data_IF_823351775773
#
_entry.id   IF_823351775773
#
_cell.length_a   1.000
_cell.length_b   1.000
_cell.length_c   1.000
_cell.angle_alpha   90.00
_cell.angle_beta   90.00
_cell.angle_gamma   90.00
#
_symmetry.space_group_name_H-M   'P 1'
#
loop_
_entity.id
_entity.type
_entity.pdbx_description
1 polymer ?
#
# COMPACT_ATOMS: atom_id res chain seq x y z
N UNK A 1 -1.78 12.60 1.71
CA UNK A 1 -2.67 11.37 1.89
C UNK A 1 -1.38 10.23 1.81
N UNK A 2 -1.04 9.49 2.78
CA UNK A 2 0.26 8.85 3.05
C UNK A 2 -0.45 7.17 3.53
N UNK A 3 -0.85 6.62 2.97
CA UNK A 3 -1.31 4.72 3.05
C UNK A 3 -2.50 4.78 3.72
N UNK A 4 -2.48 3.80 4.05
CA UNK A 4 -3.23 3.03 5.28
C UNK A 4 -4.00 3.69 6.51
N UNK A 5 -4.47 3.96 7.18
CA UNK A 5 -4.98 4.28 8.40
C UNK A 5 -4.30 3.30 9.58
N UNK A 6 -4.01 3.77 10.96
CA UNK A 6 -3.40 2.66 12.16
C UNK A 6 -4.18 1.81 12.07
N UNK A 7 -5.60 1.88 12.35
CA UNK A 7 -6.26 0.75 12.68
C UNK A 7 -7.49 0.70 11.60
N UNK A 8 -7.71 -0.78 11.06
CA UNK A 8 -8.68 -0.59 10.28
C UNK A 8 -10.18 -1.56 11.17
N UNK A 9 -10.09 -1.56 12.55
CA UNK A 9 -10.87 -1.92 13.44
C UNK A 9 -11.37 -1.19 14.50
N UNK A 10 -12.57 -0.91 15.01
CA UNK A 10 -12.89 0.03 16.20
C UNK A 10 -14.65 -1.00 16.88
N UNK A 11 -14.28 -1.65 17.99
CA UNK A 11 -15.46 -2.31 18.56
C UNK A 11 -16.10 -3.29 17.23
N UNK A 12 -17.05 -3.19 16.69
CA UNK A 12 -18.03 -4.24 15.80
C UNK A 12 -18.05 -3.03 14.37
N UNK A 13 -16.90 -2.34 14.24
CA UNK A 13 -16.99 -1.49 12.73
C UNK A 13 -15.33 -2.21 12.30
N UNK A 14 -15.74 -2.26 11.02
CA UNK A 14 -14.56 -2.35 10.18
C UNK A 14 -14.67 -1.44 8.78
N UNK A 15 -13.50 -0.73 8.86
CA UNK A 15 -13.20 0.12 7.42
C UNK A 15 -12.11 -0.69 6.59
N UNK A 16 -12.72 -0.37 5.32
CA UNK A 16 -11.94 -1.33 3.91
C UNK A 16 -12.52 0.11 2.75
N UNK A 17 -10.73 -0.68 1.72
CA UNK A 17 -10.53 0.19 0.76
C UNK A 17 -10.20 1.77 1.30
N UNK A 18 -11.01 2.46 0.15
CA UNK A 18 -10.36 4.00 0.19
C UNK A 18 -10.80 4.30 1.78
N UNK A 19 -12.11 4.24 1.99
CA UNK A 19 -12.28 4.76 3.53
C UNK A 19 -11.46 4.14 4.66
N UNK A 20 -10.62 2.99 4.36
CA UNK A 20 -9.32 2.72 5.43
C UNK A 20 -8.04 3.27 4.78
N UNK A 21 -8.35 3.86 3.39
CA UNK A 21 -6.83 4.36 2.63
C UNK A 21 -6.06 3.71 2.20
N UNK A 22 -6.99 2.35 1.79
CA UNK A 22 -6.24 1.14 0.56
C UNK A 22 -5.85 1.72 -0.59
N UNK A 23 -4.88 2.76 -0.55
CA UNK A 23 -4.40 3.06 -1.72
C UNK A 23 -3.18 2.93 -1.87
N UNK A 24 -2.08 2.78 -2.86
CA UNK A 24 -0.56 2.54 -2.92
C UNK A 24 -0.34 4.01 -3.45
N UNK A 25 0.16 4.45 -2.86
CA UNK A 25 0.08 6.19 -2.85
C UNK A 25 1.52 6.33 -3.72
N UNK A 26 2.33 5.50 -4.05
CA UNK A 26 3.15 5.27 -5.09
C UNK A 26 2.70 6.07 -7.05
N UNK A 27 1.77 5.35 -6.81
CA UNK A 27 0.48 4.95 -8.15
C UNK A 27 -0.84 5.28 -8.66
N UNK A 28 -1.39 5.89 -6.78
CA UNK A 28 -2.69 5.59 -6.68
C UNK A 28 -3.54 4.42 -6.87
N UNK A 29 -3.07 3.27 -6.98
CA UNK A 29 -3.52 2.12 -7.24
C UNK A 29 -4.28 1.68 -6.24
N UNK A 30 -6.30 1.66 -6.14
CA UNK A 30 -6.86 1.58 -4.75
C UNK A 30 -7.73 -0.21 -5.29
N UNK A 31 -7.98 -0.13 -6.19
CA UNK A 31 -9.17 -1.51 -7.05
C UNK A 31 -8.24 -2.35 -5.97
N UNK A 32 -7.81 -3.16 -6.63
CA UNK A 32 -7.13 -4.26 -6.39
C UNK A 32 -6.85 -4.43 -4.65
N UNK A 33 -6.57 -3.43 -4.23
CA UNK A 33 -6.05 -3.66 -2.93
C UNK A 33 -7.18 -3.64 -1.46
N UNK A 34 -8.32 -2.51 -2.33
CA UNK A 34 -9.80 -2.86 -1.91
C UNK A 34 -10.37 -4.17 -2.12
N UNK A 35 -10.19 -4.72 -3.29
CA UNK A 35 -10.96 -6.17 -2.83
C UNK A 35 -10.62 -7.18 -2.53
N UNK A 36 -9.38 -6.73 -2.49
CA UNK A 36 -7.94 -8.19 -1.06
C UNK A 36 -8.42 -7.70 -0.16
N UNK A 37 -8.57 -6.30 0.76
CA UNK A 37 -9.43 -5.79 1.54
C UNK A 37 -10.60 -6.39 2.32
N UNK A 38 -11.20 -6.37 0.94
CA UNK A 38 -12.95 -7.04 0.81
C UNK A 38 -13.42 -8.20 0.98
N UNK A 39 -12.59 -8.91 0.48
CA UNK A 39 -12.45 -10.54 0.40
C UNK A 39 -11.65 -10.92 1.98
N UNK A 40 -10.66 -10.48 2.47
CA UNK A 40 -10.04 -10.66 3.75
C UNK A 40 -10.75 -10.35 4.81
N UNK A 41 -11.41 -8.76 4.83
CA UNK A 41 -12.70 -8.67 6.08
C UNK A 41 -13.87 -9.46 5.86
N UNK A 42 -14.41 -10.08 4.50
CA UNK A 42 -15.58 -10.57 4.70
C UNK A 42 -15.46 -11.76 5.37
N UNK A 43 -14.03 -12.68 5.24
CA UNK A 43 -13.45 -13.84 5.80
C UNK A 43 -13.49 -13.66 7.32
N UNK A 44 -12.88 -12.66 8.48
CA UNK A 44 -12.56 -12.37 9.69
C UNK A 44 -14.20 -12.06 10.06
N UNK A 45 -15.38 -11.44 9.60
CA UNK A 45 -16.38 -11.05 9.76
C UNK A 45 -16.85 -12.37 9.69
N UNK A 46 -17.17 -13.34 9.29
CA UNK A 46 -17.85 -14.76 8.67
C UNK A 46 -17.36 -15.77 10.17
N UNK A 47 -15.75 -15.41 10.07
CA UNK A 47 -15.24 -16.25 11.28
C UNK A 47 -15.92 -15.39 12.77
N UNK A 48 -15.81 -14.00 12.75
CA UNK A 48 -15.65 -13.75 14.06
C UNK A 48 -17.90 -14.04 14.93
N UNK A 49 -18.63 -14.23 13.52
CA UNK A 49 -19.86 -14.06 14.05
C UNK A 49 -19.78 -15.67 14.26
N UNK A 50 -19.08 -16.89 13.38
CA UNK A 50 -19.60 -18.45 13.84
C UNK A 50 -18.80 -18.91 15.17
N UNK A 51 -17.47 -18.18 15.12
CA UNK A 51 -16.43 -18.75 15.94
C UNK A 51 -15.80 -17.66 17.09
N UNK A 52 -16.82 -16.35 16.70
CA UNK A 52 -15.84 -15.13 17.93
C UNK A 52 -14.41 -15.12 17.92
N UNK A 53 -13.84 -14.67 16.64
CA UNK A 53 -12.78 -14.84 16.36
C UNK A 53 -12.44 -13.50 16.12
N UNK A 54 -11.41 -12.52 16.97
CA UNK A 54 -11.72 -11.09 17.10
C UNK A 54 -11.44 -10.34 15.46
N UNK A 55 -12.08 -9.18 15.68
CA UNK A 55 -12.56 -8.54 14.16
C UNK A 55 -10.59 -7.98 13.59
N UNK A 56 -9.59 -7.77 14.87
CA UNK A 56 -8.08 -6.91 14.44
C UNK A 56 -7.52 -8.52 13.73
N UNK A 57 -7.89 -9.75 13.71
CA UNK A 57 -7.47 -10.34 12.65
C UNK A 57 -7.53 -10.23 11.40
N UNK A 58 -8.68 -9.08 11.11
CA UNK A 58 -8.15 -8.48 9.55
C UNK A 58 -7.32 -7.95 9.39
N UNK A 59 -6.56 -6.87 10.46
CA UNK A 59 -5.26 -6.25 10.28
C UNK A 59 -4.63 -7.29 10.32
N UNK A 60 -4.29 -8.01 10.84
CA UNK A 60 -3.23 -9.32 10.75
C UNK A 60 -2.70 -9.55 9.86
N UNK A 61 -4.06 -10.23 8.90
CA UNK A 61 -4.05 -10.88 7.87
C UNK A 61 -3.80 -10.12 6.71
N UNK A 62 -4.55 -8.79 6.71
CA UNK A 62 -4.35 -7.76 5.66
C UNK A 62 -3.10 -7.61 5.75
N UNK A 63 -2.31 -6.83 6.77
CA UNK A 63 -0.94 -6.61 7.17
C UNK A 63 0.23 -7.60 6.12
N UNK A 64 -0.09 -9.29 6.34
CA UNK A 64 0.76 -10.37 6.15
C UNK A 64 0.71 -9.84 4.32
N UNK A 65 -0.46 -9.61 3.90
CA UNK A 65 -0.44 -9.79 2.92
C UNK A 65 -0.48 -8.41 1.68
N UNK A 66 -0.33 -7.38 2.46
CA UNK A 66 -0.06 -6.51 1.61
C UNK A 66 0.86 -5.03 2.55
N UNK A 67 1.22 -5.54 3.50
CA UNK A 67 2.23 -4.84 4.39
C UNK A 67 3.39 -4.51 3.47
N UNK A 68 3.87 -5.48 3.24
CA UNK A 68 5.52 -5.21 2.36
C UNK A 68 5.23 -4.13 1.06
N UNK A 69 3.76 -4.44 0.11
CA UNK A 69 3.42 -3.96 -1.00
C UNK A 69 3.46 -2.35 -0.41
N UNK A 70 2.85 -2.08 0.71
CA UNK A 70 2.30 -0.89 1.29
C UNK A 70 3.73 0.24 1.24
N UNK A 71 4.65 -0.48 2.70
CA UNK A 71 5.90 0.07 2.46
C UNK A 71 6.31 0.43 1.84
N UNK A 72 7.10 -0.40 0.51
CA UNK A 72 7.42 0.08 -0.55
C UNK A 72 6.89 0.87 -1.55
N UNK A 73 5.50 1.03 -1.71
CA UNK A 73 4.48 2.03 -2.36
C UNK A 73 4.97 3.61 -1.84
N UNK A 74 5.12 3.59 0.13
CA UNK A 74 5.36 4.68 0.66
C UNK A 74 6.89 5.17 0.55
N UNK A 75 7.46 4.36 0.27
CA UNK A 75 9.34 4.83 0.19
C UNK A 75 8.73 5.54 -1.23
N UNK A 76 8.48 4.46 -1.88
CA UNK A 76 8.62 5.61 -3.56
C UNK A 76 8.03 6.71 -3.75
N UNK A 77 6.89 6.58 -3.00
CA UNK A 77 5.96 8.09 -2.95
C UNK A 77 6.83 8.68 -2.08
N UNK A 78 7.53 8.92 -0.90
CA UNK A 78 8.29 10.22 -0.43
C UNK A 78 9.66 10.58 -1.20
N UNK A 79 10.68 8.76 -1.52
CA UNK A 79 11.63 9.41 -2.77
C UNK A 79 11.04 10.29 -3.93
N UNK A 80 10.06 10.29 -4.50
CA UNK A 80 9.15 10.37 -5.98
C UNK A 80 9.26 11.98 -5.63
N UNK A 81 8.39 12.09 -4.19
CA UNK A 81 8.05 13.75 -3.72
C UNK A 81 9.44 14.67 -3.75
N UNK A 82 10.40 14.24 -3.38
CA UNK A 82 11.40 14.67 -3.20
C UNK A 82 12.26 15.23 -4.80
N UNK A 83 11.98 13.97 -5.31
CA UNK A 83 12.61 14.71 -6.56
C UNK A 83 12.06 14.98 -7.44
N UNK A 84 10.35 15.23 -7.70
CA UNK A 84 9.35 16.28 -8.46
C UNK A 84 9.93 17.36 -7.79
N UNK A 85 10.31 17.64 -7.07
CA UNK A 85 10.60 19.59 -6.73
C UNK A 85 12.14 19.81 -7.20
N UNK A 86 12.50 18.92 -7.49
CA UNK A 86 14.27 19.52 -8.02
C UNK A 86 13.69 20.07 -9.42
N UNK A 87 14.72 21.10 -9.61
CA UNK A 87 14.41 21.32 -11.02
C UNK A 87 14.66 20.37 -11.98
N UNK A 88 13.69 20.95 -13.51
CA UNK A 88 13.74 20.05 -14.45
C UNK A 88 14.88 19.30 -14.93
N UNK A 89 16.00 20.03 -14.93
CA UNK A 89 16.89 19.57 -15.72
C UNK A 89 17.57 18.11 -15.10
N UNK A 90 17.07 18.35 -13.43
CA UNK A 90 18.01 17.01 -12.61
C UNK A 90 16.63 16.24 -13.16
N UNK A 91 15.42 16.39 -12.91
CA UNK A 91 14.47 15.65 -12.99
C UNK A 91 14.97 14.72 -14.49
N UNK A 92 15.28 15.57 -15.38
CA UNK A 92 15.49 14.79 -17.11
C UNK A 92 16.71 14.04 -17.08
N UNK A 93 17.81 14.25 -15.91
CA UNK A 93 18.77 13.48 -15.59
C UNK A 93 18.65 12.15 -14.74
N UNK A 94 17.61 12.23 -14.36
CA UNK A 94 17.08 10.66 -13.51
C UNK A 94 16.15 10.19 -13.86
N UNK A 95 15.74 10.49 -15.20
CA UNK A 95 14.68 9.84 -16.09
C UNK A 95 15.30 9.74 -17.51
N UNK A 96 16.42 8.72 -17.51
CA UNK A 96 16.98 8.68 -18.50
C UNK A 96 16.94 7.01 -18.75
N UNK A 97 17.33 6.15 -20.25
CA UNK A 97 17.63 4.93 -20.41
C UNK A 97 18.34 4.37 -19.36
N UNK A 98 19.42 4.40 -18.66
CA UNK A 98 20.33 3.96 -17.75
C UNK A 98 19.47 3.93 -16.27
N UNK A 99 18.12 4.78 -16.18
CA UNK A 99 17.52 4.85 -14.35
C UNK A 99 16.16 4.20 -14.74
N UNK A 100 15.54 3.93 -16.17
CA UNK A 100 14.58 3.54 -16.90
C UNK A 100 14.51 2.46 -15.15
N UNK A 101 15.41 1.47 -14.95
CA UNK A 101 14.55 -0.19 -14.33
C UNK A 101 14.53 0.15 -13.48
N UNK A 102 15.42 1.36 -12.72
CA UNK A 102 14.95 1.64 -10.82
C UNK A 102 13.73 2.35 -11.07
N UNK A 103 13.12 3.21 -11.52
CA UNK A 103 12.13 4.09 -11.63
C UNK A 103 10.70 2.83 -12.19
N UNK A 104 11.20 2.34 -13.56
CA UNK A 104 9.98 0.72 -12.95
C UNK A 104 9.61 0.25 -11.83
N UNK A 105 10.57 -0.10 -11.12
CA UNK A 105 10.28 -0.56 -10.05
C UNK A 105 9.60 0.18 -9.07
N UNK A 106 9.94 1.39 -8.65
CA UNK A 106 9.32 2.16 -8.20
C UNK A 106 7.58 2.59 -8.42
N UNK A 107 7.74 2.40 -9.67
CA UNK A 107 6.01 2.10 -10.20
C UNK A 107 5.31 0.97 -9.56
N UNK A 108 6.04 -0.06 -9.86
CA UNK A 108 5.24 -1.04 -9.70
C UNK A 108 5.58 -1.55 -8.34
N UNK A 109 5.88 -0.42 -7.32
CA UNK A 109 5.74 -0.96 -5.85
C UNK A 109 6.76 -2.39 -5.09
N UNK A 110 7.50 -2.60 -6.41
CA UNK A 110 8.95 -3.73 -5.44
C UNK A 110 10.09 -2.84 -5.12
N UNK A 111 10.81 -3.56 -4.09
CA UNK A 111 11.72 -3.15 -3.42
C UNK A 111 12.86 -2.01 -4.69
N UNK A 112 12.78 -1.53 -4.59
CA UNK A 112 13.48 0.22 -5.04
C UNK A 112 14.77 -0.30 -4.54
N UNK A 113 15.71 -0.41 -4.00
CA UNK A 113 16.95 -1.41 -3.78
C UNK A 113 17.02 -2.62 -4.19
N UNK A 114 18.18 -3.39 -5.09
CA UNK A 114 17.84 -4.62 -5.26
C UNK A 114 18.48 -5.76 -4.44
N UNK A 115 18.09 -5.22 -3.18
CA UNK A 115 18.51 -6.03 -1.79
C UNK A 115 17.03 -6.65 -1.22
N UNK A 116 17.52 -7.80 -0.64
CA UNK A 116 16.43 -9.24 -0.97
C UNK A 116 15.54 -8.75 0.98
#
# INVERSE_FOLDING_TARGET
MSGTITTFVKGNYVLVGDSAGMVLPSNGAGITIAMIGGRIAGQVISEHLKSGVPLSEFEIRWKKQMGKVMSNSKKAFIFGSYILRLPDWIINLIFNRFTKPFVWRSITCRNMFFIF
#
